data_IF_057648151190
#
_entry.id   IF_057648151190
#
_cell.length_a   1.000
_cell.length_b   1.000
_cell.length_c   1.000
_cell.angle_alpha   90.00
_cell.angle_beta   90.00
_cell.angle_gamma   90.00
#
_symmetry.space_group_name_H-M   'P 1'
#
loop_
_entity.id
_entity.type
_entity.pdbx_description
1 polymer ?
#
# COMPACT_ATOMS: atom_id res chain seq x y z
N UNK A 1 15.26 22.17 -6.28
CA UNK A 1 14.27 21.63 -6.15
C UNK A 1 14.76 20.19 -6.33
N UNK A 2 14.36 19.48 -5.41
CA UNK A 2 14.24 18.17 -6.00
C UNK A 2 13.33 17.61 -6.70
N UNK A 3 13.26 16.70 -7.83
CA UNK A 3 12.20 16.40 -8.61
C UNK A 3 11.13 15.41 -8.19
N UNK A 4 10.12 15.91 -8.39
CA UNK A 4 9.05 15.40 -7.93
C UNK A 4 9.36 13.75 -8.20
N UNK A 5 9.48 12.70 -7.15
CA UNK A 5 9.68 11.55 -6.99
C UNK A 5 8.17 10.93 -7.14
N UNK A 6 8.65 10.19 -8.78
CA UNK A 6 7.26 9.70 -9.40
C UNK A 6 6.94 8.42 -8.74
N UNK A 7 7.46 7.61 -8.09
CA UNK A 7 6.75 6.90 -6.42
C UNK A 7 6.15 7.89 -5.86
N UNK A 8 6.52 9.30 -4.77
CA UNK A 8 5.77 9.31 -4.06
C UNK A 8 4.68 10.01 -4.37
N UNK A 9 4.23 10.58 -5.69
CA UNK A 9 3.20 10.51 -6.50
C UNK A 9 2.38 9.64 -6.31
N UNK A 10 2.73 8.53 -7.17
CA UNK A 10 2.05 7.25 -6.85
C UNK A 10 1.27 7.45 -5.62
N UNK A 11 2.70 7.08 -4.60
CA UNK A 11 1.56 6.44 -3.48
C UNK A 11 0.85 7.65 -2.75
N UNK A 12 0.75 8.94 -3.17
CA UNK A 12 -0.30 9.87 -2.60
C UNK A 12 -1.66 9.65 -3.34
N UNK A 13 -2.16 8.79 -4.90
CA UNK A 13 -2.87 8.73 -5.15
C UNK A 13 -3.36 6.71 -4.95
N UNK A 14 -2.52 6.30 -4.22
CA UNK A 14 -2.98 4.97 -3.77
C UNK A 14 -4.01 4.36 -3.28
N UNK A 15 -4.31 4.95 -2.46
CA UNK A 15 -5.29 4.55 -1.70
C UNK A 15 -6.49 4.46 -2.59
N UNK A 16 -6.60 5.70 -3.04
CA UNK A 16 -8.06 5.99 -4.06
C UNK A 16 -7.94 4.89 -5.54
N UNK A 17 -6.58 4.06 -6.06
CA UNK A 17 -6.44 2.91 -6.97
C UNK A 17 -6.85 1.99 -6.08
N UNK A 18 -6.52 1.24 -4.97
CA UNK A 18 -7.25 0.08 -4.06
C UNK A 18 -8.58 0.26 -4.31
N UNK A 19 -8.78 1.57 -3.88
CA UNK A 19 -10.77 1.70 -4.02
C UNK A 19 -11.18 1.33 -4.93
N UNK A 20 -10.90 1.57 -6.37
CA UNK A 20 -11.38 1.29 -7.08
C UNK A 20 -11.16 -0.58 -7.73
N UNK A 21 -10.37 -0.94 -7.34
CA UNK A 21 -10.11 -2.04 -7.80
C UNK A 21 -10.30 -3.78 -6.72
N UNK A 22 -10.15 -3.10 -5.55
CA UNK A 22 -10.67 -4.00 -4.46
C UNK A 22 -11.77 -3.44 -3.79
N UNK A 23 -12.45 -4.33 -3.80
CA UNK A 23 -14.09 -4.37 -3.76
C UNK A 23 -13.89 -5.14 -2.10
N UNK A 24 -14.69 -4.41 -0.69
CA UNK A 24 -15.53 -4.88 0.33
C UNK A 24 -14.30 -4.81 1.05
N UNK A 25 -13.16 -4.15 0.82
CA UNK A 25 -11.83 -4.46 2.06
C UNK A 25 -11.31 -2.65 2.26
N UNK A 26 -12.59 -1.40 2.29
CA UNK A 26 -12.00 -0.47 2.44
C UNK A 26 -11.81 -0.21 4.48
N UNK A 27 -11.81 -0.74 4.84
CA UNK A 27 -11.13 -0.76 6.51
C UNK A 27 -9.40 -1.17 6.71
N UNK A 28 -9.46 -2.49 5.58
CA UNK A 28 -8.02 -2.21 5.31
C UNK A 28 -7.23 -1.45 4.67
N UNK A 29 -7.89 -1.12 3.27
CA UNK A 29 -6.78 -0.03 2.73
C UNK A 29 -6.31 0.53 3.42
N UNK A 30 -6.52 1.72 4.05
CA UNK A 30 -5.96 2.87 4.76
C UNK A 30 -5.08 2.49 5.54
N UNK A 31 -4.79 1.40 6.42
CA UNK A 31 -3.91 0.83 7.31
C UNK A 31 -2.34 0.45 5.84
N UNK A 32 -2.73 -0.13 4.73
CA UNK A 32 -2.07 -0.95 4.23
C UNK A 32 -1.53 0.75 3.15
N UNK A 33 -1.83 1.51 3.28
CA UNK A 33 -1.71 2.77 2.15
C UNK A 33 -0.67 3.35 3.56
N UNK A 34 -1.37 4.11 4.47
CA UNK A 34 -0.16 4.53 5.34
C UNK A 34 0.99 4.07 5.75
N UNK A 35 1.29 2.37 6.38
CA UNK A 35 2.30 1.85 6.32
C UNK A 35 3.74 2.05 4.69
N UNK A 36 2.81 1.73 3.79
CA UNK A 36 3.73 2.15 2.53
C UNK A 36 4.05 3.39 2.87
N UNK A 37 3.41 4.61 2.78
CA UNK A 37 4.04 5.68 2.94
C UNK A 37 4.92 5.72 4.06
N UNK A 38 4.74 5.55 5.02
CA UNK A 38 5.83 5.16 5.99
C UNK A 38 7.10 5.08 6.07
N UNK A 39 6.81 3.77 5.38
CA UNK A 39 8.23 2.80 5.07
C UNK A 39 9.03 3.70 3.81
N UNK A 40 8.28 4.65 2.78
CA UNK A 40 8.75 5.37 2.19
C UNK A 40 9.37 6.51 2.36
N UNK A 41 8.84 7.59 3.38
CA UNK A 41 9.54 8.29 3.67
C UNK A 41 10.25 8.35 4.87
N UNK A 42 10.75 6.89 5.35
CA UNK A 42 11.95 6.64 6.68
C UNK A 42 11.47 7.21 7.93
N UNK A 43 9.56 7.06 7.93
CA UNK A 43 9.50 7.49 9.07
C UNK A 43 9.68 5.98 9.96
N UNK A 44 9.92 5.10 9.33
CA UNK A 44 10.29 3.69 10.46
C UNK A 44 11.60 3.60 10.30
N UNK A 45 11.45 2.46 11.78
CA UNK A 45 13.20 1.75 11.93
C UNK A 45 14.20 1.67 10.76
N UNK A 46 14.94 2.16 10.00
CA UNK A 46 16.18 1.67 9.10
C UNK A 46 16.24 0.29 8.78
N UNK A 47 16.17 -0.38 10.19
CA UNK A 47 16.47 -1.67 10.19
C UNK A 47 15.73 -2.52 9.94
N UNK A 48 14.37 -2.17 10.27
CA UNK A 48 13.06 -3.31 9.40
C UNK A 48 12.79 -2.74 8.00
N UNK A 49 12.05 -4.15 7.57
CA UNK A 49 11.13 -4.06 6.29
C UNK A 49 10.40 -2.19 6.60
N UNK A 50 10.07 -1.94 5.61
CA UNK A 50 9.71 -0.79 4.92
C UNK A 50 7.86 -0.77 5.39
N UNK A 51 7.44 -2.14 5.30
CA UNK A 51 6.09 -2.58 5.83
C UNK A 51 6.04 -4.06 5.89
N UNK A 52 5.34 -4.32 7.25
CA UNK A 52 5.03 -5.83 7.52
C UNK A 52 3.71 -6.19 7.53
N UNK A 53 3.16 -7.06 6.52
CA UNK A 53 1.32 -7.35 6.48
C UNK A 53 0.88 -8.60 7.08
N UNK A 54 -0.11 -8.90 7.98
CA UNK A 54 -0.62 -10.69 8.12
C UNK A 54 -1.80 -9.88 7.61
N UNK A 55 -2.75 -10.48 6.32
CA UNK A 55 -4.06 -10.48 5.84
C UNK A 55 -4.24 -12.04 5.97
N UNK A 56 -5.68 -11.74 7.37
CA UNK A 56 -6.31 -12.54 7.98
C UNK A 56 -7.55 -12.64 7.22
N UNK A 57 -8.05 -14.05 7.12
CA UNK A 57 -9.54 -14.26 6.31
C UNK A 57 -10.12 -14.86 5.78
N UNK A 58 -11.37 -15.25 5.27
CA UNK A 58 -11.23 -16.91 4.59
C UNK A 58 -10.57 -16.95 3.11
N UNK A 59 -10.78 -17.90 1.82
CA UNK A 59 -10.58 -17.57 1.24
C UNK A 59 -11.22 -17.06 0.09
N UNK A 60 -10.73 -16.76 -1.21
CA UNK A 60 -11.69 -15.23 -2.27
C UNK A 60 -11.93 -14.15 -1.58
N UNK A 61 -11.44 -13.84 -0.55
CA UNK A 61 -11.40 -12.61 -0.40
C UNK A 61 -10.83 -11.23 -0.76
N UNK A 62 -9.86 -11.37 -1.16
CA UNK A 62 -8.77 -10.39 -2.01
C UNK A 62 -7.65 -10.69 -0.98
N UNK A 63 -7.17 -11.28 -0.20
CA UNK A 63 -6.25 -10.87 0.43
C UNK A 63 -4.71 -10.80 -0.42
N UNK A 64 -4.56 -11.91 -0.90
CA UNK A 64 -3.19 -11.94 -2.16
C UNK A 64 -3.94 -10.41 -3.39
N UNK A 65 -5.13 -10.58 -4.00
CA UNK A 65 -5.39 -9.38 -4.71
C UNK A 65 -4.79 -8.03 -4.27
N UNK A 66 -5.17 -7.95 -2.96
CA UNK A 66 -4.35 -6.58 -2.62
C UNK A 66 -2.93 -6.20 -2.49
N UNK A 67 -2.31 -7.18 -2.27
CA UNK A 67 -0.84 -7.30 -2.17
C UNK A 67 -0.43 -7.27 -3.95
N UNK A 68 -1.01 -7.61 -4.51
CA UNK A 68 -0.61 -7.93 -6.17
C UNK A 68 -0.97 -6.32 -6.76
N UNK A 69 -2.22 -5.91 -6.11
CA UNK A 69 -2.83 -4.71 -6.74
C UNK A 69 -1.55 -3.75 -6.34
N UNK A 70 -1.78 -3.41 -5.44
CA UNK A 70 -0.33 -2.04 -4.82
C UNK A 70 1.07 -2.77 -5.24
N UNK A 71 1.70 -3.97 -5.40
CA UNK A 71 2.73 -4.11 -6.00
C UNK A 71 2.56 -3.98 -7.72
N UNK A 72 2.01 -3.75 -8.44
CA UNK A 72 1.41 -3.31 -9.61
C UNK A 72 1.16 -2.26 -10.21
N UNK A 73 0.73 -1.29 -9.06
CA UNK A 73 0.79 0.04 -9.62
C UNK A 73 1.91 0.96 -8.75
N UNK A 74 2.69 -0.09 -8.09
CA UNK A 74 3.35 0.90 -7.61
C UNK A 74 4.88 0.89 -8.70
N UNK A 75 5.11 -0.40 -8.83
CA UNK A 75 6.22 -1.06 -9.51
C UNK A 75 6.20 -1.38 -10.83
#
# INVERSE_FOLDING_TARGET
>A
MPSPNRKHERLTKLEAHLRQTIIGQANVIPAVNEALLDGELGLTDPNRPKGTFLFLGPTGVGKTELCLAFTRYLF
#
